data_IF_158105740609
#
_entry.id   IF_158105740609
#
_cell.length_a   1.000
_cell.length_b   1.000
_cell.length_c   1.000
_cell.angle_alpha   90.00
_cell.angle_beta   90.00
_cell.angle_gamma   90.00
#
_symmetry.space_group_name_H-M   'P 1'
#
loop_
_entity.id
_entity.type
_entity.pdbx_description
1 polymer ?
#
# COMPACT_ATOMS: atom_id res chain seq x y z
N UNK A 1 -17.47 -14.94 -55.99
CA UNK A 1 -17.62 -14.36 -57.23
C UNK A 1 -17.72 -12.92 -56.88
N UNK A 2 -17.07 -11.89 -57.14
CA UNK A 2 -17.62 -10.45 -57.28
C UNK A 2 -16.43 -9.78 -57.54
N UNK A 3 -16.17 -9.23 -58.93
CA UNK A 3 -15.43 -8.50 -59.55
C UNK A 3 -14.80 -7.28 -59.18
N UNK A 4 -13.16 -6.95 -59.06
CA UNK A 4 -12.74 -5.62 -59.11
C UNK A 4 -12.19 -4.97 -60.65
N UNK A 5 -12.34 -3.73 -60.35
CA UNK A 5 -10.94 -3.27 -60.54
C UNK A 5 -10.63 -2.03 -59.42
N UNK A 6 -9.34 -1.92 -59.58
CA UNK A 6 -8.48 -0.70 -59.26
C UNK A 6 -8.13 0.39 -59.97
N UNK A 7 -8.03 1.60 -59.18
CA UNK A 7 -7.07 2.42 -59.64
C UNK A 7 -7.01 3.36 -58.93
N UNK A 8 -5.57 3.99 -58.44
CA UNK A 8 -5.15 4.57 -57.19
C UNK A 8 -4.33 5.69 -58.31
N UNK A 9 -3.39 6.70 -57.95
CA UNK A 9 -3.78 8.25 -56.97
C UNK A 9 -3.66 8.96 -57.42
N UNK A 10 -3.76 10.30 -56.91
CA UNK A 10 -3.61 11.52 -57.11
C UNK A 10 -3.14 12.67 -55.85
N UNK A 11 -1.57 12.59 -55.30
CA UNK A 11 -1.61 13.65 -54.00
C UNK A 11 -2.00 15.06 -54.31
N UNK A 12 -2.32 15.95 -53.45
CA UNK A 12 -1.54 17.55 -53.32
C UNK A 12 -2.25 18.53 -51.75
N UNK A 13 -0.94 18.45 -51.32
CA UNK A 13 -0.59 19.12 -49.78
C UNK A 13 -1.27 20.47 -49.82
N UNK A 14 -1.87 20.36 -48.20
CA UNK A 14 -1.69 22.05 -47.44
C UNK A 14 -1.46 21.20 -46.09
N UNK A 15 -0.47 22.21 -45.73
CA UNK A 15 0.13 21.63 -44.50
C UNK A 15 -0.68 23.37 -44.03
N UNK A 16 -1.21 22.98 -42.59
CA UNK A 16 -1.45 24.07 -41.39
C UNK A 16 -0.65 23.90 -40.54
N UNK A 17 0.13 24.68 -40.05
CA UNK A 17 1.01 25.15 -39.13
C UNK A 17 0.71 25.29 -38.05
N UNK A 18 1.15 24.55 -37.16
CA UNK A 18 0.66 24.77 -35.57
C UNK A 18 1.79 25.82 -35.06
N UNK A 19 1.50 26.61 -34.69
CA UNK A 19 1.75 28.10 -33.63
C UNK A 19 1.71 27.35 -32.65
N UNK A 20 2.53 27.27 -31.87
CA UNK A 20 2.55 27.20 -30.34
C UNK A 20 2.43 28.76 -29.86
N UNK A 21 0.51 28.91 -29.09
CA UNK A 21 0.86 29.94 -28.37
C UNK A 21 1.17 30.17 -26.80
N UNK A 22 2.47 31.33 -27.45
CA UNK A 22 2.91 32.28 -26.31
C UNK A 22 2.01 32.90 -26.03
N UNK A 23 1.19 32.94 -24.60
CA UNK A 23 0.53 33.81 -24.04
C UNK A 23 0.10 33.71 -22.64
N UNK A 24 0.56 33.73 -21.83
CA UNK A 24 0.33 34.29 -20.44
C UNK A 24 -0.67 34.94 -20.24
N UNK A 25 -2.36 35.22 -19.95
CA UNK A 25 -2.97 36.32 -20.01
C UNK A 25 -2.60 37.49 -18.09
N UNK A 26 -2.12 38.19 -18.60
CA UNK A 26 -1.65 39.18 -17.78
C UNK A 26 -2.99 39.30 -16.26
N UNK A 27 -3.82 38.85 -16.35
CA UNK A 27 -5.36 39.19 -15.52
C UNK A 27 -4.68 37.71 -14.81
N UNK A 28 -4.55 36.26 -15.08
CA UNK A 28 -4.25 34.97 -14.01
C UNK A 28 -3.45 35.26 -13.29
N UNK A 29 -2.40 35.68 -13.15
CA UNK A 29 -0.86 36.36 -12.48
C UNK A 29 -1.77 37.55 -11.22
N UNK A 30 -2.38 38.05 -11.70
CA UNK A 30 -2.72 39.00 -10.38
C UNK A 30 -4.34 38.46 -9.57
N UNK A 31 -4.70 37.81 -10.33
CA UNK A 31 -6.22 37.31 -9.57
C UNK A 31 -5.35 36.32 -8.87
N UNK A 32 -4.33 35.54 -8.63
CA UNK A 32 -3.35 34.30 -8.34
C UNK A 32 -2.86 34.82 -7.04
N UNK A 33 -2.48 35.90 -7.33
CA UNK A 33 -1.67 37.11 -6.36
C UNK A 33 -2.59 37.42 -5.31
N UNK A 34 -3.63 38.08 -5.98
CA UNK A 34 -4.45 38.75 -5.03
C UNK A 34 -5.09 37.47 -4.11
N UNK A 35 -5.00 36.11 -4.39
CA UNK A 35 -6.30 35.29 -3.85
C UNK A 35 -5.52 34.66 -2.49
N UNK A 36 -4.25 34.56 -3.14
CA UNK A 36 -3.34 33.99 -1.48
C UNK A 36 -2.73 35.16 -0.99
N UNK A 37 -2.62 36.17 -1.15
CA UNK A 37 -2.42 37.53 0.02
C UNK A 37 -3.57 37.70 0.81
N UNK A 38 -3.25 38.81 1.56
CA UNK A 38 -4.08 38.98 2.85
C UNK A 38 -5.84 39.44 2.15
N UNK A 39 -6.31 39.83 1.19
CA UNK A 39 -7.37 40.18 0.76
C UNK A 39 -8.34 39.17 0.41
N UNK A 40 -8.45 38.13 1.44
CA UNK A 40 -8.94 36.61 0.85
C UNK A 40 -10.74 36.61 0.82
N UNK A 41 -11.36 37.45 1.55
CA UNK A 41 -12.41 37.15 1.78
C UNK A 41 -13.32 37.43 0.79
N UNK A 42 -12.91 38.68 0.04
CA UNK A 42 -13.68 38.88 -1.38
C UNK A 42 -13.75 37.48 -2.87
N UNK A 43 -12.29 37.17 -3.05
CA UNK A 43 -12.24 36.09 -3.62
C UNK A 43 -12.94 34.76 -2.99
N UNK A 44 -12.33 34.11 -1.65
CA UNK A 44 -13.16 32.63 -1.09
C UNK A 44 -14.73 32.90 -1.12
N UNK A 45 -15.40 34.47 -0.97
CA UNK A 45 -16.86 34.13 -0.45
C UNK A 45 -17.37 34.38 -1.80
N UNK A 46 -16.87 34.54 -3.35
CA UNK A 46 -17.18 34.43 -4.32
C UNK A 46 -17.18 32.81 -5.17
N UNK A 47 -16.80 31.96 -4.26
CA UNK A 47 -17.20 30.76 -4.51
C UNK A 47 -18.24 30.16 -4.04
N UNK A 48 -18.93 29.26 -4.39
CA UNK A 48 -19.73 28.58 -3.60
C UNK A 48 -19.36 27.55 -2.62
N UNK A 49 -20.41 28.09 -1.26
CA UNK A 49 -20.09 27.77 0.05
C UNK A 49 -19.33 26.17 0.16
N UNK A 50 -19.61 24.96 -0.61
CA UNK A 50 -19.31 23.29 -0.58
C UNK A 50 -17.79 23.89 -1.23
N UNK A 51 -17.01 24.65 -1.85
CA UNK A 51 -15.80 24.77 -2.20
C UNK A 51 -14.84 25.62 -1.91
N UNK A 52 -15.32 26.70 0.07
CA UNK A 52 -14.74 27.39 0.43
C UNK A 52 -13.45 26.75 1.24
N UNK A 53 -13.83 25.28 1.67
CA UNK A 53 -12.66 24.68 2.22
C UNK A 53 -11.62 23.86 1.28
N UNK A 54 -11.38 23.72 0.60
CA UNK A 54 -11.06 23.15 -0.50
C UNK A 54 -9.28 24.40 -1.16
N UNK A 55 -11.07 25.49 -1.41
CA UNK A 55 -9.92 26.89 -1.51
C UNK A 55 -8.73 27.24 -0.35
N UNK A 56 -9.58 27.37 0.71
CA UNK A 56 -8.27 27.32 1.94
C UNK A 56 -7.10 26.06 2.21
N UNK A 57 -7.62 24.97 1.77
CA UNK A 57 -7.10 23.90 1.90
C UNK A 57 -5.28 24.10 0.80
N UNK A 58 -5.96 24.15 -0.38
CA UNK A 58 -4.72 24.63 -1.81
C UNK A 58 -4.29 25.43 -1.48
N UNK A 59 -4.90 26.60 -0.75
CA UNK A 59 -4.28 27.99 -0.47
C UNK A 59 -3.05 27.65 0.47
N UNK A 60 -3.48 26.89 1.74
CA UNK A 60 -2.82 26.35 2.41
C UNK A 60 -0.96 25.76 2.30
N UNK A 61 -1.77 25.18 1.29
CA UNK A 61 -0.65 23.82 0.70
C UNK A 61 0.39 24.56 -0.06
N UNK A 62 0.06 25.42 -0.90
CA UNK A 62 1.15 26.69 -1.45
C UNK A 62 1.62 27.73 -0.89
N UNK A 63 0.96 28.00 0.54
CA UNK A 63 1.98 28.88 2.05
C UNK A 63 2.86 27.99 2.33
N UNK A 64 2.11 26.66 2.67
CA UNK A 64 3.52 26.16 2.97
C UNK A 64 4.62 25.41 2.40
N UNK A 65 4.67 24.64 1.36
CA UNK A 65 5.31 24.68 0.35
C UNK A 65 6.07 25.83 0.00
N UNK A 66 6.09 27.10 -0.46
CA UNK A 66 6.09 28.36 -0.34
C UNK A 66 7.89 28.54 1.11
N UNK A 67 7.15 28.37 2.12
CA UNK A 67 7.50 28.90 3.34
C UNK A 67 8.44 27.50 3.61
N UNK A 68 8.60 26.59 2.99
CA UNK A 68 9.35 25.24 3.34
C UNK A 68 10.58 25.46 2.04
N UNK A 69 10.29 26.08 0.66
CA UNK A 69 11.46 26.36 0.34
C UNK A 69 12.37 27.77 -0.11
N UNK A 70 11.84 28.52 1.37
CA UNK A 70 11.98 29.88 0.88
C UNK A 70 11.49 31.03 0.36
N UNK A 71 10.59 30.48 -0.51
CA UNK A 71 10.11 31.24 -1.59
C UNK A 71 8.58 32.57 -0.78
N UNK A 72 9.21 33.87 -0.97
CA UNK A 72 8.56 34.92 -0.64
C UNK A 72 7.01 35.11 -1.41
N UNK A 73 6.41 34.92 -0.39
CA UNK A 73 4.70 34.88 -0.96
C UNK A 73 4.25 36.23 -1.69
N UNK A 74 5.37 37.43 -1.85
CA UNK A 74 4.69 38.33 -2.97
C UNK A 74 5.37 37.80 -4.25
N UNK A 75 6.05 36.48 -4.50
CA UNK A 75 6.44 36.40 -5.69
C UNK A 75 5.93 35.42 -6.71
N UNK A 76 4.59 34.95 -5.75
CA UNK A 76 3.64 34.12 -6.02
C UNK A 76 2.71 34.85 -7.34
N UNK A 77 2.69 36.06 -6.63
CA UNK A 77 1.88 37.03 -7.63
C UNK A 77 2.53 38.06 -8.91
N UNK A 78 3.77 37.36 -9.16
CA UNK A 78 4.31 38.10 -10.35
C UNK A 78 5.16 37.11 -10.81
N UNK A 79 4.85 36.89 -12.38
CA UNK A 79 5.45 35.86 -12.75
C UNK A 79 7.41 35.65 -13.11
N UNK A 80 7.68 36.70 -13.37
CA UNK A 80 9.14 37.39 -13.62
C UNK A 80 9.67 36.95 -11.92
N UNK A 81 9.29 37.21 -10.44
CA UNK A 81 9.46 37.09 -9.39
C UNK A 81 10.01 35.19 -9.19
N UNK A 82 8.34 34.85 -9.32
CA UNK A 82 8.08 33.51 -9.19
C UNK A 82 9.11 32.83 -10.23
N UNK A 83 9.49 32.84 -10.84
CA UNK A 83 10.48 32.46 -12.20
C UNK A 83 11.98 32.61 -11.28
N UNK A 84 12.42 33.47 -10.99
CA UNK A 84 13.50 33.83 -10.37
C UNK A 84 13.72 33.19 -8.90
N UNK A 85 12.97 32.97 -8.62
CA UNK A 85 12.39 32.44 -6.78
C UNK A 85 12.67 30.60 -7.18
N UNK A 86 12.31 30.16 -8.38
CA UNK A 86 12.01 28.82 -8.76
C UNK A 86 13.02 28.51 -9.37
N UNK A 87 13.70 29.02 -10.03
CA UNK A 87 15.53 28.37 -10.44
C UNK A 87 16.30 27.54 -9.61
N UNK A 88 15.72 27.76 -8.01
CA UNK A 88 16.81 26.86 -7.17
C UNK A 88 15.77 25.85 -6.59
N UNK A 89 14.60 25.40 -7.34
CA UNK A 89 13.85 23.87 -7.22
C UNK A 89 14.41 23.25 -7.72
N UNK A 90 14.18 22.00 -7.32
CA UNK A 90 14.18 20.42 -7.90
C UNK A 90 13.33 20.49 -9.18
N UNK A 91 13.68 19.76 -10.07
CA UNK A 91 12.46 19.45 -11.09
C UNK A 91 10.98 19.08 -10.64
N UNK A 92 10.89 17.81 -8.87
CA UNK A 92 9.75 17.67 -8.37
C UNK A 92 9.12 18.55 -7.89
N UNK A 93 10.35 19.55 -7.29
CA UNK A 93 9.46 20.86 -6.96
C UNK A 93 9.21 21.84 -7.66
N UNK A 94 9.74 21.53 -8.63
CA UNK A 94 8.88 22.57 -9.68
C UNK A 94 7.52 22.10 -10.73
N UNK A 95 7.26 21.14 -10.65
CA UNK A 95 6.35 20.02 -10.87
C UNK A 95 5.02 20.28 -9.87
N UNK A 96 5.51 19.92 -8.91
CA UNK A 96 4.87 19.74 -7.62
C UNK A 96 4.22 21.89 -7.37
N UNK A 97 4.77 22.89 -7.55
CA UNK A 97 4.60 24.07 -7.42
C UNK A 97 3.35 24.04 -9.01
N UNK A 98 3.83 23.99 -10.14
CA UNK A 98 3.31 23.83 -11.28
C UNK A 98 1.97 23.28 -10.87
N UNK A 99 1.84 22.10 -10.68
CA UNK A 99 0.42 21.34 -10.08
C UNK A 99 -0.45 22.12 -8.82
N UNK A 100 -0.12 22.49 -7.85
CA UNK A 100 -0.25 23.36 -7.01
C UNK A 100 -0.87 24.71 -7.76
N UNK A 101 -0.67 25.46 -8.33
CA UNK A 101 -1.11 26.90 -9.20
C UNK A 101 -1.77 26.37 -10.26
N UNK A 102 -1.85 25.33 -10.98
CA UNK A 102 -2.83 24.93 -11.92
C UNK A 102 -4.19 24.67 -11.32
N UNK A 103 -4.18 23.95 -10.15
CA UNK A 103 -5.28 23.42 -9.81
C UNK A 103 -5.70 24.64 -8.53
N UNK A 104 -5.49 25.64 -8.21
CA UNK A 104 -5.75 26.88 -7.67
C UNK A 104 -6.21 27.82 -8.80
N UNK A 105 -5.19 27.48 -9.56
CA UNK A 105 -5.88 28.45 -11.04
C UNK A 105 -7.25 28.51 -11.40
N UNK A 106 -7.74 27.00 -11.61
CA UNK A 106 -8.61 26.15 -12.24
C UNK A 106 -9.60 26.44 -11.25
N UNK A 107 -9.22 26.48 -9.56
CA UNK A 107 -10.39 26.63 -9.05
C UNK A 107 -11.27 28.19 -9.04
N UNK A 108 -10.20 28.76 -9.51
CA UNK A 108 -10.59 30.29 -9.33
C UNK A 108 -11.68 30.83 -10.63
N UNK A 109 -10.57 30.17 -11.45
CA UNK A 109 -11.86 30.21 -13.13
C UNK A 109 -12.87 29.72 -13.13
N UNK A 110 -13.18 28.43 -12.94
CA UNK A 110 -14.22 27.82 -12.67
C UNK A 110 -15.06 27.77 -11.78
N UNK A 111 -15.10 28.20 -10.55
CA UNK A 111 -15.86 28.52 -9.43
C UNK A 111 -16.00 26.93 -8.42
N UNK A 112 -15.25 26.06 -9.72
CA UNK A 112 -15.34 24.39 -9.24
C UNK A 112 -13.85 23.74 -9.09
N UNK A 113 -13.75 22.56 -8.05
CA UNK A 113 -12.44 21.99 -8.20
C UNK A 113 -12.59 21.29 -9.82
N UNK A 114 -10.94 21.42 -10.18
CA UNK A 114 -10.94 20.13 -11.42
C UNK A 114 -11.79 19.11 -11.12
N UNK A 115 -11.88 18.71 -12.42
CA UNK A 115 -12.90 17.45 -12.51
C UNK A 115 -11.76 16.20 -12.00
N UNK A 116 -11.85 15.64 -10.93
CA UNK A 116 -10.71 14.82 -10.78
C UNK A 116 -9.70 14.92 -9.57
N UNK A 117 -10.36 16.36 -8.72
CA UNK A 117 -9.64 16.93 -7.58
C UNK A 117 -10.59 15.96 -6.89
N UNK A 118 -10.27 15.06 -5.56
CA UNK A 118 -10.83 14.23 -4.79
C UNK A 118 -10.77 15.07 -3.56
N UNK A 119 -12.01 15.79 -3.25
CA UNK A 119 -12.20 16.35 -1.83
C UNK A 119 -11.51 15.30 -0.61
N UNK A 120 -10.53 15.72 0.15
CA UNK A 120 -10.55 14.74 0.80
C UNK A 120 -11.41 14.30 2.18
N UNK A 121 -12.38 15.04 2.49
CA UNK A 121 -13.48 14.50 3.35
C UNK A 121 -14.32 14.28 2.92
N UNK A 122 -14.57 13.77 1.08
CA UNK A 122 -15.18 12.96 0.19
C UNK A 122 -14.10 11.38 0.25
N UNK A 123 -13.02 11.20 0.29
CA UNK A 123 -12.24 10.31 0.21
C UNK A 123 -12.26 9.67 1.75
N UNK A 124 -12.27 10.21 2.75
CA UNK A 124 -12.92 10.18 4.45
C UNK A 124 -14.24 9.48 4.25
N UNK A 125 -15.08 9.95 4.05
CA UNK A 125 -16.76 9.39 3.94
C UNK A 125 -16.58 7.87 3.24
N UNK A 126 -15.58 8.40 2.46
CA UNK A 126 -15.98 6.95 1.24
C UNK A 126 -15.21 5.61 2.05
N UNK A 127 -13.88 5.94 2.28
CA UNK A 127 -13.35 4.96 2.81
C UNK A 127 -14.07 4.30 4.54
N UNK A 128 -14.35 5.30 4.87
CA UNK A 128 -15.48 5.30 6.32
C UNK A 128 -17.25 4.32 5.89
N UNK A 129 -17.53 4.25 4.97
CA UNK A 129 -18.50 3.91 4.42
C UNK A 129 -18.58 2.19 3.65
N UNK A 130 -17.18 2.68 3.04
CA UNK A 130 -17.00 1.20 2.32
C UNK A 130 -15.66 0.18 3.06
N UNK A 131 -14.81 0.19 4.09
CA UNK A 131 -14.26 -0.12 4.93
C UNK A 131 -13.67 -0.21 6.58
N UNK A 132 -14.88 0.64 6.76
CA UNK A 132 -14.32 1.47 7.89
C UNK A 132 -13.21 1.55 8.65
N UNK A 133 -12.32 2.35 7.79
CA UNK A 133 -11.17 2.67 8.02
C UNK A 133 -10.67 3.05 9.34
N UNK A 134 -10.92 4.14 9.75
CA UNK A 134 -10.37 4.71 10.69
C UNK A 134 -10.20 4.10 12.21
N UNK A 135 -11.21 2.96 12.39
CA UNK A 135 -11.07 2.59 13.31
C UNK A 135 -9.70 1.25 13.17
N UNK A 136 -9.72 1.04 11.92
CA UNK A 136 -8.34 -0.19 11.92
C UNK A 136 -6.94 1.05 11.67
N UNK A 137 -7.21 1.79 11.49
CA UNK A 137 -6.17 2.89 11.39
C UNK A 137 -5.99 2.85 12.85
N UNK A 138 -6.63 3.32 13.60
CA UNK A 138 -6.11 3.68 15.21
C UNK A 138 -5.99 2.81 16.17
N UNK A 139 -6.25 1.86 15.67
CA UNK A 139 -6.15 0.43 16.93
C UNK A 139 -4.80 -0.01 16.17
N UNK A 140 -4.28 0.17 14.73
CA UNK A 140 -2.96 -0.46 14.60
C UNK A 140 -1.90 0.83 14.75
N UNK A 141 -2.11 2.17 14.75
CA UNK A 141 -1.04 2.94 15.50
C UNK A 141 -0.79 2.60 16.80
N UNK A 142 -2.12 2.38 17.19
CA UNK A 142 -1.72 2.46 18.61
C UNK A 142 -1.35 1.32 18.90
N UNK A 143 -1.28 0.35 18.49
CA UNK A 143 -0.81 -0.96 18.64
C UNK A 143 0.59 -1.00 18.41
N UNK A 144 1.03 -0.64 17.04
CA UNK A 144 2.34 -0.31 16.67
C UNK A 144 3.37 0.60 17.72
N UNK A 145 2.85 1.48 18.30
CA UNK A 145 3.33 2.76 19.38
C UNK A 145 3.54 2.03 20.50
N UNK A 146 2.49 0.66 21.00
CA UNK A 146 2.51 0.09 22.14
C UNK A 146 4.01 -1.16 21.89
N UNK A 147 3.98 -1.19 21.00
CA UNK A 147 5.20 -2.39 20.79
C UNK A 147 6.39 -1.74 20.42
N UNK A 148 6.06 -0.37 20.45
CA UNK A 148 8.15 0.32 20.01
C UNK A 148 8.40 0.01 18.75
N UNK A 149 8.03 -0.08 17.76
CA UNK A 149 7.69 0.20 16.12
C UNK A 149 7.76 1.88 15.33
N UNK A 150 6.27 2.31 16.00
CA UNK A 150 6.83 3.30 16.03
C UNK A 150 7.23 4.28 17.36
N UNK A 151 8.01 4.86 16.65
CA UNK A 151 8.83 6.11 18.08
C UNK A 151 8.83 7.48 17.54
N UNK A 152 8.09 8.49 17.80
CA UNK A 152 7.67 9.57 17.43
C UNK A 152 6.76 9.76 16.13
N UNK A 153 6.29 8.91 15.74
CA UNK A 153 5.42 8.81 14.66
C UNK A 153 6.13 7.92 13.42
N UNK A 154 6.90 7.38 13.70
CA UNK A 154 8.02 7.04 12.48
C UNK A 154 8.74 5.77 13.03
N UNK A 155 9.08 4.63 11.69
CA UNK A 155 9.62 3.70 11.37
C UNK A 155 11.39 4.26 11.45
N UNK A 156 12.22 3.18 11.60
CA UNK A 156 13.61 3.26 11.47
C UNK A 156 13.70 2.74 10.29
N UNK A 157 14.09 2.95 8.85
CA UNK A 157 14.58 2.19 7.85
C UNK A 157 15.85 0.96 7.81
N UNK A 158 16.09 0.52 7.32
CA UNK A 158 17.78 -0.13 7.13
C UNK A 158 18.57 0.68 6.47
N UNK A 159 18.04 1.62 6.02
CA UNK A 159 19.07 2.64 5.46
C UNK A 159 19.19 3.94 6.64
N UNK A 160 18.67 3.63 7.58
CA UNK A 160 18.82 4.47 8.48
C UNK A 160 17.80 5.56 8.43
N UNK A 161 16.81 6.01 7.57
CA UNK A 161 16.10 7.24 7.11
C UNK A 161 14.88 6.62 8.20
N UNK A 162 14.09 7.69 8.56
CA UNK A 162 12.91 7.92 9.31
C UNK A 162 11.89 8.00 8.69
N UNK A 163 11.02 7.12 8.80
CA UNK A 163 9.70 6.94 7.61
C UNK A 163 8.36 7.22 8.52
N UNK A 164 7.25 8.47 8.68
CA UNK A 164 6.56 8.72 9.25
C UNK A 164 5.46 7.33 8.65
N UNK A 165 4.95 7.14 9.37
CA UNK A 165 3.45 6.43 9.87
C UNK A 165 2.77 7.28 8.06
N UNK A 166 2.00 6.20 7.20
CA UNK A 166 0.94 6.99 6.76
C UNK A 166 -0.20 7.33 7.40
N UNK A 167 -0.56 8.87 6.78
CA UNK A 167 -1.81 9.40 7.59
C UNK A 167 -3.52 8.65 6.83
N UNK A 168 -4.63 8.89 7.86
CA UNK A 168 -5.28 8.44 7.42
C UNK A 168 -5.77 8.54 6.62
N UNK A 169 -5.63 10.31 5.88
CA UNK A 169 -5.91 10.94 4.52
C UNK A 169 -5.37 10.36 3.36
N UNK A 170 -4.06 10.32 3.42
CA UNK A 170 -3.16 9.65 2.34
C UNK A 170 -3.33 7.94 2.25
N UNK A 171 -3.82 7.34 2.81
CA UNK A 171 -4.47 6.28 2.51
C UNK A 171 -5.72 6.35 1.95
N UNK A 172 -6.32 7.26 2.50
CA UNK A 172 -8.17 7.22 2.02
C UNK A 172 -8.02 7.81 1.20
N UNK A 173 -7.32 8.84 0.40
CA UNK A 173 -7.11 9.61 -0.48
C UNK A 173 -6.68 8.46 -2.01
N UNK A 174 -5.68 7.30 -1.98
CA UNK A 174 -5.24 6.04 -2.84
C UNK A 174 -6.46 5.83 -2.93
N UNK A 175 -7.09 5.04 -2.17
CA UNK A 175 -8.04 3.89 -1.97
C UNK A 175 -9.61 4.54 -2.71
N UNK A 176 -9.66 5.56 -2.28
CA UNK A 176 -10.41 6.82 -3.20
C UNK A 176 -10.47 6.79 -4.64
N UNK A 177 -9.01 7.14 -5.16
CA UNK A 177 -8.89 7.22 -6.34
C UNK A 177 -8.67 5.99 -7.46
N UNK A 178 -8.27 4.71 -6.67
CA UNK A 178 -8.37 3.28 -6.95
C UNK A 178 -9.56 2.63 -6.84
N UNK A 179 -10.77 3.46 -6.62
CA UNK A 179 -11.98 2.71 -6.14
C UNK A 179 -12.72 1.97 -7.44
N UNK A 180 -12.05 2.34 -8.49
CA UNK A 180 -12.92 1.75 -9.81
C UNK A 180 -12.22 0.64 -9.83
N UNK A 181 -10.87 0.59 -9.64
CA UNK A 181 -9.78 -0.85 -9.82
C UNK A 181 -10.18 -1.81 -8.84
N UNK A 182 -10.20 -1.50 -7.56
CA UNK A 182 -10.31 -2.19 -6.08
C UNK A 182 -12.05 -2.56 -5.56
N UNK A 183 -12.75 -2.17 -6.89
CA UNK A 183 -13.85 -2.51 -6.70
C UNK A 183 -14.95 -3.93 -6.95
N UNK A 184 -13.85 -4.86 -7.70
CA UNK A 184 -13.89 -6.15 -7.45
C UNK A 184 -13.20 -6.95 -6.42
N UNK A 185 -12.22 -6.00 -6.15
CA UNK A 185 -11.54 -6.48 -4.58
C UNK A 185 -12.59 -6.25 -3.06
N UNK A 186 -12.88 -5.31 -3.22
CA UNK A 186 -14.00 -4.87 -2.33
C UNK A 186 -15.00 -5.60 -2.32
N UNK A 187 -15.52 -6.04 -3.06
CA UNK A 187 -16.80 -7.26 -3.43
C UNK A 187 -16.38 -8.84 -2.85
N UNK A 188 -15.15 -9.29 -3.06
CA UNK A 188 -14.34 -10.18 -3.27
C UNK A 188 -14.19 -10.44 -1.00
N UNK A 189 -14.44 -9.14 -0.92
CA UNK A 189 -13.89 -8.99 0.77
C UNK A 189 -12.64 -8.60 1.22
N UNK A 190 -11.89 -8.21 0.63
CA UNK A 190 -10.59 -7.47 1.09
C UNK A 190 -10.89 -5.82 1.37
N UNK A 191 -11.16 -5.91 2.72
CA UNK A 191 -11.43 -4.73 2.87
C UNK A 191 -10.98 -4.61 4.93
N UNK A 192 -9.65 -5.02 5.30
CA UNK A 192 -8.92 -5.35 6.35
C UNK A 192 -7.98 -4.83 6.27
N UNK A 193 -7.53 -3.34 6.73
CA UNK A 193 -6.24 -2.93 6.60
C UNK A 193 -5.09 -3.36 6.78
N UNK A 194 -3.88 -3.34 6.26
CA UNK A 194 -2.97 -3.82 7.38
C UNK A 194 -1.43 -2.90 7.16
N UNK A 195 -0.89 -1.70 8.24
CA UNK A 195 0.19 -1.15 7.83
C UNK A 195 1.07 -1.65 7.87
N UNK A 196 1.80 -2.11 7.30
CA UNK A 196 3.89 -2.73 7.51
C UNK A 196 4.45 -1.85 7.46
N UNK A 197 5.41 -2.06 8.16
CA UNK A 197 6.44 -1.24 8.36
C UNK A 197 7.56 -1.82 7.66
N UNK A 198 7.40 -2.11 6.52
CA UNK A 198 8.21 -2.48 5.61
C UNK A 198 9.90 -2.29 5.63
N UNK A 199 10.14 -1.02 5.89
CA UNK A 199 11.60 -0.74 5.98
C UNK A 199 12.14 -1.06 6.78
N UNK A 200 11.72 -1.72 7.65
CA UNK A 200 12.40 -1.85 9.16
C UNK A 200 13.28 -3.17 9.01
N UNK A 201 14.18 -3.55 9.95
CA UNK A 201 14.89 -4.67 9.65
C UNK A 201 14.10 -5.68 9.55
N UNK A 202 14.39 -6.99 8.79
CA UNK A 202 13.21 -8.34 9.37
C UNK A 202 13.96 -8.61 11.04
N UNK A 203 14.86 -8.67 11.41
CA UNK A 203 15.86 -9.09 12.63
C UNK A 203 14.74 -8.07 14.02
N UNK A 204 14.90 -6.84 13.53
CA UNK A 204 14.24 -6.08 14.58
C UNK A 204 12.91 -6.19 14.89
N UNK A 205 11.98 -6.23 13.74
CA UNK A 205 10.56 -7.28 13.96
C UNK A 205 10.37 -8.28 14.43
N UNK A 206 11.21 -9.52 14.13
CA UNK A 206 11.20 -10.21 14.76
C UNK A 206 11.11 -10.49 16.21
N UNK A 207 12.32 -9.66 16.45
CA UNK A 207 12.32 -9.20 17.95
C UNK A 207 11.34 -8.51 18.89
N UNK A 208 10.88 -7.44 18.04
CA UNK A 208 9.44 -7.31 18.42
C UNK A 208 8.28 -7.69 18.75
N UNK A 209 8.16 -9.04 17.97
CA UNK A 209 6.73 -9.84 18.02
C UNK A 209 7.29 -10.87 18.68
N UNK A 210 8.30 -11.30 19.30
CA UNK A 210 8.99 -12.07 20.52
C UNK A 210 8.80 -11.26 21.74
N UNK A 211 8.98 -9.77 21.87
CA UNK A 211 8.75 -9.03 22.98
C UNK A 211 7.13 -8.68 23.09
N UNK A 212 6.56 -8.35 21.41
CA UNK A 212 4.84 -8.54 21.95
C UNK A 212 4.10 -9.65 22.65
N UNK A 213 4.59 -11.31 22.42
CA UNK A 213 4.23 -12.49 22.61
C UNK A 213 4.61 -12.29 24.31
N UNK A 214 5.70 -12.41 24.60
CA UNK A 214 6.33 -12.48 26.13
C UNK A 214 5.48 -11.27 26.80
N UNK A 215 4.65 -9.88 26.53
CA UNK A 215 4.06 -9.16 26.73
C UNK A 215 2.46 -10.01 26.83
N UNK A 216 2.07 -9.98 26.11
CA UNK A 216 0.52 -10.79 25.44
C UNK A 216 0.62 -11.77 27.02
N UNK A 217 1.48 -12.31 26.91
CA UNK A 217 1.35 -14.19 27.74
C UNK A 217 1.55 -13.85 29.09
N UNK A 218 2.05 -12.51 29.64
CA UNK A 218 2.22 -11.62 30.82
C UNK A 218 0.48 -11.37 30.81
N UNK A 219 -0.19 -10.65 30.37
CA UNK A 219 -1.22 -10.03 30.36
C UNK A 219 -2.64 -10.70 30.39
N UNK A 220 -2.05 -12.47 29.90
CA UNK A 220 -3.02 -12.83 29.20
C UNK A 220 -2.37 -14.02 29.89
N UNK A 221 -2.64 -14.83 31.35
CA UNK A 221 -1.85 -15.96 31.81
C UNK A 221 -2.26 -16.92 31.18
N UNK A 222 -3.50 -17.54 30.52
CA UNK A 222 -4.15 -18.38 30.29
C UNK A 222 -3.94 -18.92 28.76
N UNK A 223 -3.09 -17.91 27.68
CA UNK A 223 -2.60 -17.97 26.49
C UNK A 223 -1.25 -19.00 26.19
N UNK A 224 -1.38 -19.86 25.09
CA UNK A 224 -0.74 -21.15 25.76
C UNK A 224 0.61 -20.97 25.38
N UNK A 225 1.65 -19.88 25.35
CA UNK A 225 2.58 -19.64 25.52
C UNK A 225 3.87 -20.46 25.63
N UNK A 226 4.74 -20.84 25.11
CA UNK A 226 6.23 -21.17 25.69
C UNK A 226 7.14 -19.98 25.74
N UNK A 227 7.53 -19.56 27.10
CA UNK A 227 8.30 -18.31 27.55
C UNK A 227 9.70 -18.54 27.41
N UNK A 228 10.05 -20.29 27.19
CA UNK A 228 11.27 -20.36 27.13
C UNK A 228 11.70 -19.88 25.50
N UNK A 229 11.13 -20.14 24.83
CA UNK A 229 11.11 -20.46 23.30
C UNK A 229 9.91 -19.84 22.51
N UNK A 230 9.90 -18.60 22.98
CA UNK A 230 8.49 -17.97 22.23
C UNK A 230 8.12 -17.75 20.66
N UNK A 231 9.52 -17.73 19.64
CA UNK A 231 9.87 -17.50 18.61
C UNK A 231 10.53 -18.42 18.31
N UNK A 232 10.56 -19.11 16.92
CA UNK A 232 12.10 -20.32 16.47
C UNK A 232 11.91 -19.26 15.03
N UNK A 233 13.20 -19.30 14.37
CA UNK A 233 13.42 -19.05 13.69
C UNK A 233 14.48 -19.62 12.81
N UNK A 234 14.41 -20.25 11.31
CA UNK A 234 15.60 -20.63 10.99
C UNK A 234 16.92 -19.58 10.74
N UNK A 235 17.83 -20.19 10.95
CA UNK A 235 19.16 -19.41 10.86
C UNK A 235 19.08 -18.70 9.71
N UNK A 236 18.42 -19.02 8.51
CA UNK A 236 18.69 -18.13 7.06
C UNK A 236 18.05 -17.01 7.04
N UNK A 237 16.93 -16.85 7.75
CA UNK A 237 16.59 -15.19 8.38
C UNK A 237 17.77 -14.33 8.90
N UNK A 238 18.65 -14.93 9.95
CA UNK A 238 19.32 -13.83 10.33
C UNK A 238 19.97 -12.90 9.98
N UNK A 239 19.79 -11.42 9.77
CA UNK A 239 20.47 -10.51 8.66
C UNK A 239 20.29 -10.66 7.34
N UNK A 240 18.83 -11.02 7.07
CA UNK A 240 18.90 -11.75 5.66
C UNK A 240 18.37 -10.77 4.55
N UNK A 241 17.70 -9.88 4.82
CA UNK A 241 17.51 -8.33 4.59
C UNK A 241 18.33 -6.75 4.36
N UNK A 242 19.51 -7.33 5.33
CA UNK A 242 20.86 -6.22 5.46
C UNK A 242 21.71 -6.40 4.57
N UNK A 243 22.61 -5.38 4.82
CA UNK A 243 24.01 -5.78 4.17
C UNK A 243 24.31 -5.32 2.30
N UNK A 244 25.59 -5.50 2.48
CA UNK A 244 25.64 -5.16 0.90
C UNK A 244 25.40 -6.14 0.09
N UNK A 245 25.32 -7.64 0.66
CA UNK A 245 24.51 -8.93 -0.09
C UNK A 245 23.32 -9.61 0.73
N UNK A 246 22.11 -9.17 0.53
CA UNK A 246 21.35 -9.37 1.35
C UNK A 246 20.84 -10.58 0.62
N UNK A 247 20.50 -11.97 1.54
CA UNK A 247 20.09 -13.15 1.14
C UNK A 247 18.41 -13.49 1.45
N UNK A 248 17.45 -12.27 1.49
CA UNK A 248 16.06 -12.19 1.37
C UNK A 248 15.74 -11.23 -0.14
N UNK A 249 15.42 -11.98 -0.88
CA UNK A 249 14.61 -11.14 -2.34
C UNK A 249 13.29 -10.98 -2.61
N UNK A 250 12.37 -9.61 -2.52
CA UNK A 250 11.29 -9.55 -2.46
C UNK A 250 10.33 -9.45 -3.72
N UNK A 251 9.00 -9.77 -4.14
CA UNK A 251 8.45 -9.74 -5.15
C UNK A 251 9.46 -10.42 -6.26
N UNK A 252 9.71 -11.82 -6.04
CA UNK A 252 10.29 -12.35 -7.59
C UNK A 252 9.46 -12.50 -8.45
N UNK A 253 10.07 -13.04 -9.82
CA UNK A 253 9.54 -13.69 -10.77
C UNK A 253 9.29 -14.92 -11.01
N UNK A 254 10.87 -15.23 -10.86
CA UNK A 254 10.76 -16.98 -10.42
C UNK A 254 11.88 -16.92 -9.10
N UNK A 255 11.41 -18.54 -8.54
CA UNK A 255 12.23 -18.99 -7.46
C UNK A 255 13.54 -19.74 -7.86
N UNK A 256 14.73 -18.62 -8.09
CA UNK A 256 15.64 -18.60 -8.93
C UNK A 256 16.87 -18.50 -8.15
N UNK A 257 18.07 -19.12 -8.13
CA UNK A 257 19.17 -17.94 -7.77
C UNK A 257 19.86 -16.96 -8.13
N UNK A 258 19.42 -16.95 -9.98
CA UNK A 258 19.94 -15.81 -10.74
C UNK A 258 18.35 -15.45 -11.39
N UNK A 259 18.28 -14.22 -11.91
CA UNK A 259 17.09 -14.27 -13.33
C UNK A 259 16.12 -14.21 -12.25
N UNK A 260 15.58 -14.09 -11.19
CA UNK A 260 14.32 -13.84 -10.37
C UNK A 260 13.92 -13.23 -10.54
N UNK A 261 14.12 -12.01 -11.28
CA UNK A 261 13.34 -10.87 -11.20
C UNK A 261 12.67 -10.11 -10.28
N UNK A 262 12.90 -10.73 -8.94
CA UNK A 262 13.31 -9.78 -7.61
C UNK A 262 13.83 -8.80 -7.17
N UNK A 263 13.40 -8.10 -5.63
CA UNK A 263 14.27 -6.90 -5.48
C UNK A 263 15.15 -6.98 -4.09
N UNK A 264 15.74 -6.12 -4.23
CA UNK A 264 16.20 -6.42 -2.41
C UNK A 264 15.11 -4.86 -2.08
N UNK A 265 15.66 -5.03 -0.34
CA UNK A 265 14.63 -4.14 0.25
C UNK A 265 15.08 -2.74 0.19
N UNK A 266 16.31 -2.75 -0.34
CA UNK A 266 17.04 -1.75 -0.41
C UNK A 266 16.76 -0.59 -1.68
N UNK A 267 16.69 -1.39 -2.85
CA UNK A 267 16.32 -1.06 -4.06
C UNK A 267 14.85 -0.76 -3.87
N UNK A 268 14.09 -1.39 -3.15
CA UNK A 268 12.34 -1.35 -2.77
C UNK A 268 12.32 -0.37 -2.55
N UNK A 269 13.19 0.45 -1.30
CA UNK A 269 13.16 1.27 -0.61
C UNK A 269 13.26 3.20 -1.50
N UNK A 270 15.04 2.86 -2.02
CA UNK A 270 14.85 3.73 -3.09
C UNK A 270 13.71 4.10 -4.65
N UNK A 271 13.03 3.06 -4.62
CA UNK A 271 11.81 3.39 -5.51
C UNK A 271 10.97 3.58 -5.00
N UNK A 272 10.43 3.25 -3.76
CA UNK A 272 9.48 4.48 -3.28
C UNK A 272 9.75 5.83 -2.46
N UNK A 273 10.97 6.47 -2.67
CA UNK A 273 11.77 7.74 -2.72
C UNK A 273 10.91 8.48 -3.79
N UNK A 274 10.89 7.75 -5.20
CA UNK A 274 10.83 8.45 -6.03
C UNK A 274 9.25 7.91 -6.85
N UNK A 275 8.93 7.72 -5.89
CA UNK A 275 6.95 7.17 -6.51
C UNK A 275 6.00 7.65 -5.76
N UNK A 276 5.73 8.40 -6.31
CA UNK A 276 4.52 9.41 -5.68
C UNK A 276 3.41 8.83 -5.02
N UNK A 277 2.88 7.23 -5.68
CA UNK A 277 1.77 6.57 -5.37
C UNK A 277 2.19 6.05 -4.16
N UNK A 278 3.43 5.62 -3.70
CA UNK A 278 3.79 4.82 -2.69
C UNK A 278 3.99 5.31 -1.39
N UNK A 279 4.07 4.86 0.04
CA UNK A 279 4.24 4.98 1.08
C UNK A 279 5.55 5.19 1.66
N UNK A 280 6.67 5.94 1.86
CA UNK A 280 8.09 5.36 1.59
C UNK A 280 8.58 4.99 3.19
N UNK A 281 9.03 3.45 3.18
CA UNK A 281 9.35 2.55 4.15
C UNK A 281 8.85 2.03 4.55
N UNK A 282 6.95 2.41 3.61
CA UNK A 282 5.84 1.39 4.45
C UNK A 282 5.11 0.79 3.04
N UNK A 283 4.37 -0.50 3.28
CA UNK A 283 3.62 -0.74 2.31
C UNK A 283 2.08 -1.04 3.07
N UNK A 284 0.96 -0.93 2.34
CA UNK A 284 -0.26 -0.86 3.12
C UNK A 284 -0.91 -1.85 1.59
N UNK A 285 -2.12 -2.44 2.50
CA UNK A 285 -2.47 -3.49 1.91
C UNK A 285 -4.25 -3.73 2.61
N UNK A 286 -4.82 -4.34 1.77
CA UNK A 286 -6.24 -4.84 2.14
C UNK A 286 -6.58 -6.41 2.33
N UNK A 287 -6.51 -7.00 3.06
CA UNK A 287 -6.76 -8.15 3.30
C UNK A 287 -8.34 -8.46 3.54
N UNK A 288 -8.69 -9.85 3.65
CA UNK A 288 -9.91 -10.53 3.71
C UNK A 288 -9.85 -10.50 5.60
N UNK A 289 -11.26 -9.78 6.45
CA UNK A 289 -11.11 -10.35 7.78
C UNK A 289 -11.60 -11.53 7.81
N UNK A 290 -11.82 -11.63 9.12
CA UNK A 290 -12.03 -13.38 10.02
C UNK A 290 -13.36 -13.39 10.46
N UNK A 291 -13.87 -12.25 10.00
CA UNK A 291 -15.40 -12.33 10.68
C UNK A 291 -16.54 -12.04 9.27
N UNK A 292 -16.11 -11.96 7.96
CA UNK A 292 -16.50 -11.38 6.71
C UNK A 292 -17.97 -11.87 6.54
N UNK A 293 -18.32 -13.58 7.06
CA UNK A 293 -19.48 -13.65 7.34
C UNK A 293 -21.04 -13.43 8.65
N UNK A 294 -20.54 -12.46 8.83
CA UNK A 294 -21.59 -11.75 10.23
C UNK A 294 -22.15 -10.86 9.48
N UNK A 295 -23.82 -10.83 9.37
CA UNK A 295 -24.59 -9.86 8.97
C UNK A 295 -24.56 -9.03 9.88
N UNK A 296 -23.36 -8.40 10.37
CA UNK A 296 -23.22 -7.52 11.31
C UNK A 296 -22.51 -6.25 11.55
N UNK A 297 -23.12 -5.01 10.97
CA UNK A 297 -22.31 -3.39 11.14
C UNK A 297 -21.24 -3.21 11.92
N UNK A 298 -20.88 -4.51 12.18
CA UNK A 298 -19.23 -4.50 13.12
C UNK A 298 -17.86 -4.27 12.35
N UNK A 299 -17.10 -3.43 12.25
CA UNK A 299 -15.73 -3.65 11.88
C UNK A 299 -15.12 -4.56 11.51
N UNK A 300 -14.51 -4.76 10.25
CA UNK A 300 -13.68 -5.94 10.44
C UNK A 300 -12.39 -6.18 11.07
N UNK A 301 -12.29 -7.17 11.47
CA UNK A 301 -11.87 -8.03 12.56
C UNK A 301 -10.97 -9.17 12.46
N UNK A 302 -9.61 -9.24 12.96
CA UNK A 302 -8.86 -10.41 12.29
C UNK A 302 -8.91 -10.55 11.08
N UNK A 303 -7.66 -11.85 10.78
CA UNK A 303 -7.71 -12.00 9.14
C UNK A 303 -8.52 -13.41 8.62
N UNK A 304 -8.37 -13.71 7.38
CA UNK A 304 -9.11 -14.60 7.06
C UNK A 304 -8.12 -15.75 6.70
N UNK A 305 -8.46 -16.96 7.43
CA UNK A 305 -7.54 -18.16 7.32
C UNK A 305 -7.15 -18.65 6.76
N UNK A 306 -6.17 -19.57 6.12
CA UNK A 306 -5.68 -20.35 4.35
C UNK A 306 -6.57 -21.48 4.35
N UNK A 307 -7.50 -21.93 3.91
CA UNK A 307 -8.54 -23.13 3.50
C UNK A 307 -7.70 -23.95 3.20
N UNK A 308 -8.12 -25.57 4.34
CA UNK A 308 -7.25 -26.44 3.76
C UNK A 308 -7.56 -27.28 2.11
N UNK A 309 -6.85 -28.01 1.80
CA UNK A 309 -7.22 -28.45 0.53
C UNK A 309 -9.21 -29.17 0.74
N UNK A 310 -9.85 -28.40 -0.28
CA UNK A 310 -10.90 -28.93 -0.48
C UNK A 310 -12.20 -28.12 0.70
N UNK A 311 -11.32 -27.40 1.50
CA UNK A 311 -12.13 -26.15 2.03
C UNK A 311 -11.96 -24.86 2.10
N UNK A 312 -11.93 -24.61 0.49
CA UNK A 312 -12.59 -23.10 0.59
C UNK A 312 -13.52 -22.72 0.14
N UNK A 313 -13.88 -21.41 0.02
CA UNK A 313 -15.05 -21.08 -0.02
C UNK A 313 -14.69 -20.03 -1.67
N UNK A 314 -16.04 -19.67 -2.71
CA UNK A 314 -15.82 -18.37 -3.30
C UNK A 314 -16.47 -17.27 -2.02
N UNK A 315 -15.78 -15.94 -2.77
CA UNK A 315 -16.37 -14.73 -1.93
C UNK A 315 -16.58 -13.69 -3.22
N UNK A 316 -17.60 -13.04 -3.15
CA UNK A 316 -17.71 -11.71 -3.94
C UNK A 316 -18.73 -12.20 -5.14
N UNK A 317 -19.47 -11.24 -5.55
CA UNK A 317 -20.99 -11.52 -5.79
C UNK A 317 -21.01 -11.05 -7.77
N UNK A 318 -19.51 -9.97 -7.81
CA UNK A 318 -19.47 -9.53 -9.35
C UNK A 318 -18.73 -10.79 -9.82
N UNK A 319 -17.27 -11.31 -9.26
CA UNK A 319 -16.89 -11.80 -10.02
C UNK A 319 -16.36 -12.86 -8.94
N UNK A 320 -16.76 -14.03 -8.94
CA UNK A 320 -16.44 -15.14 -8.05
C UNK A 320 -14.88 -15.43 -7.67
N UNK A 321 -14.23 -15.35 -6.30
CA UNK A 321 -13.33 -16.02 -6.13
C UNK A 321 -12.90 -16.65 -5.10
N UNK A 322 -12.72 -18.21 -5.79
CA UNK A 322 -12.12 -19.19 -4.77
C UNK A 322 -11.27 -18.46 -4.02
N UNK A 323 -10.97 -19.55 -2.97
CA UNK A 323 -9.54 -19.17 -2.50
C UNK A 323 -8.83 -19.62 -2.57
N UNK A 324 -8.08 -19.47 -2.12
CA UNK A 324 -6.66 -20.31 -2.57
C UNK A 324 -6.09 -20.75 -1.16
N UNK A 325 -6.54 -22.24 -1.29
CA UNK A 325 -6.13 -23.62 -0.73
C UNK A 325 -5.20 -24.02 -0.76
N UNK A 326 -4.48 -24.71 0.86
CA UNK A 326 -3.73 -25.66 0.54
C UNK A 326 -3.18 -26.74 -0.54
N UNK A 327 -2.12 -27.23 -0.16
CA UNK A 327 -2.01 -28.35 -1.33
C UNK A 327 -1.15 -28.03 -2.71
N UNK A 328 -0.37 -26.80 -2.89
CA UNK A 328 -0.11 -26.52 -4.11
C UNK A 328 1.52 -26.22 -3.49
N UNK A 329 2.35 -26.46 -4.48
CA UNK A 329 3.67 -25.92 -4.06
C UNK A 329 3.59 -24.28 -4.25
N UNK A 330 4.86 -23.84 -3.77
CA UNK A 330 5.36 -22.23 -3.98
C UNK A 330 5.30 -21.89 -5.34
N UNK A 331 5.45 -22.24 -6.21
CA UNK A 331 5.96 -22.22 -7.85
C UNK A 331 4.52 -21.96 -8.20
N UNK A 332 3.63 -22.70 -8.21
CA UNK A 332 2.44 -23.13 -8.35
C UNK A 332 1.76 -21.67 -7.85
N UNK A 333 1.77 -20.93 -6.50
CA UNK A 333 0.88 -19.99 -6.16
C UNK A 333 1.19 -19.11 -6.83
N UNK A 334 2.62 -18.84 -6.85
CA UNK A 334 3.23 -17.72 -7.68
C UNK A 334 3.10 -17.67 -8.79
N UNK A 335 2.97 -18.48 -9.48
CA UNK A 335 2.78 -18.87 -11.30
C UNK A 335 0.87 -18.03 -11.10
N UNK A 336 -0.35 -18.78 -10.15
CA UNK A 336 -1.39 -18.06 -10.12
C UNK A 336 -1.50 -16.89 -10.11
N UNK A 337 -0.75 -15.73 -8.83
CA UNK A 337 -0.93 -14.55 -8.87
C UNK A 337 0.26 -13.88 -10.21
N UNK A 338 0.68 -14.01 -10.62
CA UNK A 338 1.29 -13.67 -12.00
C UNK A 338 0.54 -13.63 -13.41
N UNK A 339 0.24 -14.87 -13.27
CA UNK A 339 -0.72 -14.68 -14.31
C UNK A 339 -2.22 -14.28 -14.54
N UNK A 340 -2.79 -13.68 -12.97
CA UNK A 340 -3.46 -12.80 -12.94
C UNK A 340 -3.06 -10.78 -13.13
N UNK A 341 -1.85 -10.79 -13.30
CA UNK A 341 -1.11 -9.69 -13.42
C UNK A 341 -1.76 -9.11 -14.86
N UNK A 342 -1.49 -10.02 -15.82
CA UNK A 342 -1.97 -9.85 -17.28
C UNK A 342 -3.15 -9.81 -17.25
N UNK A 343 -3.74 -10.69 -16.62
CA UNK A 343 -5.71 -10.66 -16.96
C UNK A 343 -6.44 -10.06 -16.37
N UNK A 344 -6.85 -8.94 -16.50
CA UNK A 344 -8.18 -7.98 -15.98
C UNK A 344 -9.05 -9.33 -15.41
N UNK A 345 -9.55 -10.55 -16.04
CA UNK A 345 -10.31 -11.55 -16.21
C UNK A 345 -10.12 -12.10 -14.59
N UNK A 346 -9.18 -12.44 -14.47
CA UNK A 346 -8.81 -13.40 -13.32
C UNK A 346 -9.74 -12.80 -11.85
N UNK A 347 -10.06 -14.06 -11.31
CA UNK A 347 -10.72 -13.44 -9.91
C UNK A 347 -9.28 -13.56 -8.98
N UNK A 348 -8.47 -13.18 -9.18
CA UNK A 348 -7.27 -13.11 -8.87
C UNK A 348 -6.44 -11.57 -9.35
N UNK A 349 -6.45 -11.11 -10.08
CA UNK A 349 -5.97 -9.63 -10.71
C UNK A 349 -5.83 -8.48 -9.66
N UNK A 350 -4.55 -8.26 -9.68
CA UNK A 350 -4.33 -7.24 -8.72
C UNK A 350 -3.88 -7.58 -7.04
N UNK A 351 -3.70 -8.85 -6.94
CA UNK A 351 -3.16 -9.85 -5.57
C UNK A 351 -2.35 -9.98 -5.81
N UNK A 352 -1.58 -10.06 -4.57
CA UNK A 352 -0.42 -10.36 -4.23
C UNK A 352 0.04 -11.03 -3.29
N UNK A 353 1.50 -11.77 -2.98
CA UNK A 353 1.31 -12.66 -1.74
C UNK A 353 2.47 -12.00 -0.53
N UNK A 354 1.88 -12.18 0.43
CA UNK A 354 2.91 -11.87 1.67
C UNK A 354 4.56 -11.96 1.63
N UNK A 355 4.82 -10.75 2.41
CA UNK A 355 6.05 -11.45 2.64
C UNK A 355 6.35 -11.48 4.06
N UNK A 356 7.23 -11.67 4.87
CA UNK A 356 7.75 -12.10 6.38
C UNK A 356 6.85 -10.56 7.17
N UNK A 357 7.22 -9.87 6.62
CA UNK A 357 7.02 -8.35 7.42
C UNK A 357 5.67 -8.03 7.45
N UNK A 358 4.80 -8.52 6.04
CA UNK A 358 3.62 -8.25 6.39
C UNK A 358 2.47 -9.68 7.31
N UNK A 359 3.44 -10.76 7.46
CA UNK A 359 3.01 -11.68 8.23
C UNK A 359 3.54 -11.51 9.62
N UNK A 360 4.34 -10.77 10.36
CA UNK A 360 4.46 -10.39 11.41
C UNK A 360 3.61 -9.43 11.91
N UNK A 361 3.11 -8.65 11.06
CA UNK A 361 2.56 -7.18 11.51
C UNK A 361 0.88 -7.98 11.32
N UNK A 362 0.26 -8.36 10.71
CA UNK A 362 -0.84 -9.49 10.53
C UNK A 362 -0.91 -10.26 11.95
N UNK A 363 0.07 -11.14 12.54
CA UNK A 363 0.06 -11.89 13.45
C UNK A 363 -0.37 -11.25 14.79
N UNK A 364 0.13 -10.05 15.00
CA UNK A 364 0.12 -9.05 16.17
C UNK A 364 -1.20 -8.20 16.17
N UNK A 365 -1.50 -7.83 14.86
CA UNK A 365 -2.89 -7.24 14.96
C UNK A 365 -3.85 -8.51 15.32
N UNK A 366 -4.20 -9.37 14.49
CA UNK A 366 -5.05 -10.59 14.64
C UNK A 366 -4.93 -10.92 16.15
N UNK A 367 -4.26 -11.60 16.82
CA UNK A 367 -3.73 -11.64 17.96
C UNK A 367 -4.42 -10.73 19.46
N UNK A 368 -4.00 -9.27 19.24
CA UNK A 368 -4.96 -8.40 19.88
C UNK A 368 -6.07 -8.54 19.35
N UNK A 369 -6.77 -8.56 18.19
CA UNK A 369 -8.31 -8.34 17.64
C UNK A 369 -9.01 -9.53 18.51
N UNK A 370 -8.51 -10.74 18.37
CA UNK A 370 -9.16 -11.94 18.24
C UNK A 370 -8.96 -12.89 19.51
N UNK A 371 -7.48 -12.46 20.31
CA UNK A 371 -7.30 -13.01 21.37
C UNK A 371 -6.93 -14.67 20.71
N UNK A 372 -6.77 -14.90 19.41
CA UNK A 372 -6.31 -16.28 18.88
C UNK A 372 -5.39 -16.05 17.96
N UNK A 373 -4.50 -16.94 18.21
CA UNK A 373 -2.81 -16.76 17.37
C UNK A 373 -3.67 -16.97 15.57
N UNK A 374 -2.80 -15.90 14.85
CA UNK A 374 -3.51 -16.35 13.16
C UNK A 374 -2.38 -17.47 12.70
N UNK A 375 -2.97 -18.07 11.75
CA UNK A 375 -2.20 -19.47 11.05
C UNK A 375 -2.21 -20.64 12.00
N UNK A 376 -2.63 -20.89 12.98
CA UNK A 376 -3.01 -21.99 13.87
C UNK A 376 -2.79 -23.51 13.13
N UNK A 377 -1.95 -23.68 12.49
CA UNK A 377 -1.75 -24.78 11.39
C UNK A 377 -2.57 -26.22 11.81
N UNK A 378 -2.01 -26.83 13.36
CA UNK A 378 -2.08 -27.72 13.47
C UNK A 378 -3.60 -27.77 14.75
N UNK A 379 -4.29 -26.84 14.79
CA UNK A 379 -5.55 -26.86 15.20
C UNK A 379 -6.73 -27.82 15.51
N UNK A 380 -7.36 -28.08 16.23
CA UNK A 380 -7.95 -29.67 15.82
C UNK A 380 -9.26 -29.38 14.90
N UNK A 381 -9.33 -28.59 14.48
CA UNK A 381 -10.82 -28.06 13.56
C UNK A 381 -10.25 -28.73 12.62
N UNK A 382 -8.83 -28.41 12.07
CA UNK A 382 -7.97 -29.15 10.67
C UNK A 382 -8.41 -27.99 9.68
N UNK A 383 -8.57 -27.03 9.99
CA UNK A 383 -8.86 -25.77 9.26
C UNK A 383 -8.42 -24.41 8.49
N UNK A 384 -6.88 -24.66 9.08
CA UNK A 384 -6.59 -23.30 8.81
C UNK A 384 -4.75 -24.36 8.39
N UNK A 385 -4.12 -23.33 7.99
CA UNK A 385 -3.02 -23.54 6.81
C UNK A 385 -1.04 -22.77 7.35
N UNK A 386 -0.58 -23.70 7.24
CA UNK A 386 0.91 -23.02 6.94
C UNK A 386 0.60 -21.73 5.83
N UNK A 387 1.23 -20.18 6.53
CA UNK A 387 1.12 -19.43 5.47
C UNK A 387 2.81 -19.21 4.82
N UNK A 388 2.42 -19.57 3.45
CA UNK A 388 3.80 -19.72 2.44
C UNK A 388 4.17 -17.90 1.97
N UNK A 389 5.08 -17.48 1.87
CA UNK A 389 5.42 -16.36 1.63
C UNK A 389 5.74 -15.68 0.43
N UNK A 390 5.16 -16.21 -0.36
CA UNK A 390 5.95 -16.58 -1.58
C UNK A 390 5.85 -14.96 -2.58
N UNK A 391 5.75 -13.73 -1.60
CA UNK A 391 5.69 -12.35 -1.44
C UNK A 391 7.84 -12.25 -1.54
N UNK A 392 8.33 -13.31 -0.87
CA UNK A 392 10.07 -13.41 -1.13
C UNK A 392 10.46 -14.58 -0.83
N UNK A 393 11.93 -14.29 -1.14
CA UNK A 393 12.55 -16.04 -1.35
C UNK A 393 13.95 -15.50 -0.34
N UNK A 394 14.79 -16.84 0.27
CA UNK A 394 15.70 -16.83 0.36
C UNK A 394 17.08 -17.07 -1.06
N UNK A 395 17.61 -16.43 -1.44
CA UNK A 395 18.70 -16.16 -2.39
C UNK A 395 19.56 -17.40 -1.73
N UNK A 396 19.72 -18.31 -1.40
CA UNK A 396 20.84 -19.42 -1.39
C UNK A 396 21.48 -20.14 -1.82
N UNK A 397 22.57 -21.46 -1.69
CA UNK A 397 22.13 -22.83 -2.99
C UNK A 397 21.79 -23.37 -2.96
N UNK A 398 20.78 -23.36 -1.71
CA UNK A 398 19.09 -23.80 -2.04
C UNK A 398 18.48 -22.62 -1.90
N UNK A 399 17.37 -22.87 -2.84
CA UNK A 399 16.17 -21.85 -2.89
C UNK A 399 15.55 -22.58 -1.98
N UNK A 400 14.95 -21.46 -1.11
CA UNK A 400 13.82 -21.53 -0.06
C UNK A 400 12.70 -20.74 0.18
N UNK A 401 11.95 -21.12 0.16
CA UNK A 401 10.46 -20.23 0.25
C UNK A 401 10.26 -19.79 1.54
N UNK A 402 10.06 -18.69 2.21
CA UNK A 402 9.94 -18.07 3.38
C UNK A 402 8.51 -19.34 3.97
N UNK A 403 8.12 -19.35 5.26
CA UNK A 403 6.35 -19.83 5.72
C UNK A 403 6.52 -19.63 7.29
N UNK A 404 5.24 -18.77 7.65
CA UNK A 404 5.09 -18.62 8.97
C UNK A 404 4.08 -19.42 9.94
N UNK A 405 3.57 -19.34 10.90
CA UNK A 405 2.67 -20.21 11.40
C UNK A 405 2.83 -19.98 13.20
N UNK A 406 1.18 -20.14 13.81
CA UNK A 406 1.36 -20.99 15.07
C UNK A 406 1.59 -22.11 15.18
N UNK A 407 2.60 -22.63 16.00
CA UNK A 407 3.25 -23.80 16.17
C UNK A 407 2.39 -24.46 17.96
N UNK A 408 1.41 -24.65 17.61
CA UNK A 408 0.15 -25.35 18.71
C UNK A 408 1.36 -26.09 19.50
N UNK A 409 1.68 -27.27 19.20
CA UNK A 409 3.05 -28.17 19.72
C UNK A 409 4.05 -27.50 20.69
N UNK A 410 4.54 -26.42 19.90
CA UNK A 410 5.95 -26.18 20.42
C UNK A 410 5.30 -24.94 21.06
N UNK A 411 4.28 -24.54 20.87
CA UNK A 411 3.11 -23.28 21.86
C UNK A 411 4.56 -21.95 21.47
N UNK A 412 4.19 -21.42 20.41
CA UNK A 412 5.32 -20.73 19.71
C UNK A 412 5.25 -20.35 18.30
N UNK A 413 5.40 -19.03 17.73
CA UNK A 413 5.92 -18.45 16.69
C UNK A 413 6.80 -19.58 16.19
N UNK A 414 6.72 -19.78 14.56
CA UNK A 414 7.63 -20.74 13.71
C UNK A 414 7.72 -20.12 12.67
N UNK A 415 9.42 -19.52 12.02
CA UNK A 415 9.55 -18.90 10.96
C UNK A 415 10.26 -19.67 10.31
N UNK A 416 10.47 -21.02 9.46
CA UNK A 416 11.12 -21.37 8.31
C UNK A 416 11.21 -21.29 6.73
N UNK A 417 11.09 -22.06 6.06
CA UNK A 417 11.26 -22.08 4.64
C UNK A 417 11.07 -23.58 3.98
N UNK A 418 10.35 -23.87 3.26
CA UNK A 418 10.55 -24.99 2.17
C UNK A 418 11.20 -24.66 0.72
N UNK A 419 11.51 -26.11 0.23
CA UNK A 419 11.75 -26.14 -1.15
C UNK A 419 10.55 -25.58 -2.23
N UNK A 420 11.21 -24.62 -3.04
CA UNK A 420 9.48 -24.28 -3.88
C UNK A 420 8.94 -25.44 -5.04
N UNK A 421 9.35 -26.39 -4.89
CA UNK A 421 8.93 -27.37 -5.22
C UNK A 421 8.40 -28.56 -4.11
N UNK A 422 8.66 -28.36 -2.79
CA UNK A 422 7.66 -29.03 -1.72
C UNK A 422 6.06 -28.65 -2.37
N UNK A 423 5.14 -29.64 -1.86
CA UNK A 423 4.15 -29.53 -2.08
C UNK A 423 3.73 -30.32 -0.32
N UNK A 424 2.69 -29.59 0.26
CA UNK A 424 2.52 -29.89 1.41
C UNK A 424 0.39 -29.68 1.55
N UNK A 425 -0.19 -30.79 2.28
CA UNK A 425 -1.33 -30.45 2.36
C UNK A 425 -1.87 -29.36 3.62
N UNK A 426 -0.05 -28.85 4.48
CA UNK A 426 -0.61 -28.03 5.54
C UNK A 426 0.37 -26.90 5.05
N UNK A 427 0.44 -26.27 3.66
CA UNK A 427 1.01 -25.39 3.54
C UNK A 427 -0.07 -24.63 2.16
N UNK A 428 -0.42 -23.35 2.54
CA UNK A 428 -1.25 -22.63 1.44
C UNK A 428 -0.53 -21.48 1.52
N UNK A 429 -1.58 -20.35 0.56
CA UNK A 429 -1.11 -18.72 0.51
C UNK A 429 -2.30 -17.79 0.89
N UNK A 430 -1.88 -16.50 1.76
CA UNK A 430 -2.24 -16.03 1.82
C UNK A 430 -1.79 -14.72 1.27
N UNK A 431 -3.23 -14.33 0.02
CA UNK A 431 -2.81 -12.99 -0.89
C UNK A 431 -3.55 -11.51 -0.34
N UNK A 432 -2.87 -10.35 -0.53
CA UNK A 432 -3.37 -8.98 0.36
C UNK A 432 -3.09 -8.42 -1.30
N UNK A 433 -3.88 -7.01 -1.13
CA UNK A 433 -4.11 -5.69 -2.44
C UNK A 433 -3.68 -4.71 -1.97
N UNK A 434 -2.26 -4.55 -2.41
CA UNK A 434 -0.83 -3.55 -2.01
C UNK A 434 -1.92 -2.47 -2.52
N UNK A 435 -2.34 -1.24 -1.71
CA UNK A 435 -3.17 -0.11 -1.83
C UNK A 435 -1.66 1.33 -2.64
#
# INVERSE_FOLDING_TARGET
MRFFPSIIPTEAHSSHDYHPRTGEDPASSALLGEAIMDSVSSVRDSLPEQYRAHFETLRQEIIDFTKAHGIPRESLGKSDLLREATCKLSIPDLERLALLLERFEYLLKNREPKKGEIDPARAIEYVEEHYHLRKQYDFQVELLEEVGILKEGAITGIDGHKYPVPTLEQIAMCLFERRGELSTKHDQGFTKLLLVPFGMSLDSLQETLKQFLLKYKKDHPSFPLDTGNPLYTWSGYQGADIGNSPKLVYYPQFFTKEGHGGKTKMEILREQEDNQDSFPGWTVHLLQPSNSDSQDTEAPMGFASIPRQGKGTSQGDLVARPSLEANKTSIEYLSILQKAQDDEDSPYHGETSMTPEDWITAFMIHLSETGKPLDDAWNPTNKESVSCLTGAFFRSSVVVVPYAFWGRAGRRVDFSGCDPRDRDEGIGVRSSVVV
#
